data_IF_051411628167
#
_entry.id   IF_051411628167
#
_cell.length_a   1.000
_cell.length_b   1.000
_cell.length_c   1.000
_cell.angle_alpha   90.00
_cell.angle_beta   90.00
_cell.angle_gamma   90.00
#
_symmetry.space_group_name_H-M   'P 1'
#
loop_
_entity.id
_entity.type
_entity.pdbx_description
1 polymer ?
#
# COMPACT_ATOMS: atom_id res chain seq x y z
N UNK A 1 21.56 -7.79 8.39
CA UNK A 1 20.62 -6.92 8.43
C UNK A 1 20.37 -6.43 9.85
N UNK A 2 20.06 -5.69 10.15
CA UNK A 2 19.38 -5.45 11.93
C UNK A 2 17.67 -6.21 11.68
N UNK A 3 17.36 -7.47 12.34
CA UNK A 3 16.37 -8.06 12.80
C UNK A 3 15.23 -7.18 13.12
N UNK A 4 15.78 -5.69 13.45
CA UNK A 4 14.62 -4.97 14.21
C UNK A 4 13.42 -3.70 13.41
N UNK A 5 12.62 -3.76 13.45
CA UNK A 5 11.64 -3.13 12.36
C UNK A 5 10.86 -1.73 13.25
N UNK A 6 11.06 -0.84 13.11
CA UNK A 6 10.00 0.30 13.54
C UNK A 6 9.01 0.50 12.66
N UNK A 7 7.82 0.19 13.44
CA UNK A 7 6.34 1.17 12.50
C UNK A 7 5.88 2.56 13.20
N UNK A 8 6.17 3.31 12.34
CA UNK A 8 5.15 4.16 12.91
C UNK A 8 3.93 4.64 12.43
N UNK A 9 2.80 4.36 12.77
CA UNK A 9 1.29 4.38 12.18
C UNK A 9 1.22 3.07 12.30
N UNK A 10 -0.36 2.74 13.51
CA UNK A 10 -0.58 1.11 13.82
C UNK A 10 -2.02 1.19 12.89
N UNK A 11 -2.63 1.69 11.91
CA UNK A 11 -3.27 1.69 11.37
C UNK A 11 -3.50 0.35 10.66
N UNK A 12 -4.41 0.13 9.58
CA UNK A 12 -5.19 -1.07 9.00
C UNK A 12 -3.89 -1.93 8.47
N UNK A 13 -2.92 -0.53 7.71
CA UNK A 13 -1.85 -0.89 6.97
C UNK A 13 -0.54 -1.53 7.92
N UNK A 14 -0.26 -0.48 8.79
CA UNK A 14 0.87 -0.40 9.67
C UNK A 14 0.93 -1.61 10.20
N UNK A 15 -0.60 -1.81 10.92
CA UNK A 15 -0.90 -3.44 11.73
C UNK A 15 -0.50 -4.42 10.52
N UNK A 16 -1.15 -4.37 9.82
CA UNK A 16 -0.87 -5.72 8.98
C UNK A 16 1.11 -6.24 8.62
N UNK A 17 1.24 -5.15 8.40
CA UNK A 17 3.14 -5.41 7.87
C UNK A 17 3.77 -5.45 9.50
N UNK A 18 3.16 -5.43 10.48
CA UNK A 18 3.71 -5.73 11.81
C UNK A 18 3.26 -7.41 11.74
N UNK A 19 1.95 -7.83 11.73
CA UNK A 19 1.55 -8.74 11.72
C UNK A 19 1.95 -10.00 11.16
N UNK A 20 2.72 -9.63 9.40
CA UNK A 20 3.07 -10.32 8.74
C UNK A 20 5.02 -10.56 8.97
N UNK A 21 5.50 -9.44 9.56
CA UNK A 21 6.78 -9.65 9.87
C UNK A 21 7.01 -9.97 11.58
N UNK A 22 6.29 -10.36 12.27
CA UNK A 22 6.42 -10.67 13.29
C UNK A 22 7.23 -11.71 14.00
N UNK A 23 7.10 -12.73 13.00
CA UNK A 23 7.78 -14.12 13.16
C UNK A 23 9.60 -14.05 13.38
N UNK A 24 10.06 -13.03 12.17
CA UNK A 24 11.36 -13.24 11.77
C UNK A 24 11.52 -11.80 12.02
N UNK A 25 11.13 -11.25 12.53
CA UNK A 25 11.58 -9.80 12.85
C UNK A 25 10.90 -8.96 14.57
N UNK A 26 11.97 -8.88 15.28
CA UNK A 26 11.67 -7.76 16.30
C UNK A 26 10.71 -6.67 15.86
N UNK A 27 9.65 -6.03 16.13
CA UNK A 27 8.75 -4.91 15.62
C UNK A 27 8.78 -4.33 17.19
N UNK A 28 9.14 -2.91 16.89
CA UNK A 28 8.78 -1.71 17.30
C UNK A 28 7.99 -1.01 17.05
N UNK A 29 6.18 -0.59 17.59
CA UNK A 29 5.25 -0.07 17.06
C UNK A 29 5.58 1.37 17.80
N UNK A 30 4.98 2.59 16.89
CA UNK A 30 4.05 3.56 17.82
C UNK A 30 3.00 4.01 16.99
N UNK A 31 1.80 4.56 17.51
CA UNK A 31 0.95 5.31 16.99
C UNK A 31 0.41 6.53 17.96
N UNK A 32 -0.04 7.38 17.07
CA UNK A 32 -0.51 8.84 17.98
C UNK A 32 -1.57 8.13 18.65
N UNK A 33 -2.66 7.44 19.05
CA UNK A 33 -3.88 6.69 19.44
C UNK A 33 -3.41 6.04 20.09
N UNK A 34 -3.09 5.61 21.40
CA UNK A 34 -2.70 4.60 22.09
C UNK A 34 -4.05 3.47 22.09
N UNK A 35 -5.23 3.45 21.91
CA UNK A 35 -5.97 3.10 21.61
C UNK A 35 -6.23 1.37 20.81
N UNK A 36 -5.14 2.05 19.70
CA UNK A 36 -4.59 1.02 18.47
C UNK A 36 -3.80 -0.54 19.08
N UNK A 37 -3.44 -0.53 20.70
CA UNK A 37 -2.90 -1.18 20.87
C UNK A 37 -3.07 -2.27 21.95
N UNK A 38 -4.26 -2.05 22.27
CA UNK A 38 -4.95 -2.33 23.14
C UNK A 38 -5.56 -4.10 23.11
N UNK A 39 -5.64 -4.68 21.94
CA UNK A 39 -5.43 -6.03 21.63
C UNK A 39 -4.50 -6.90 20.89
N UNK A 40 -3.18 -6.25 21.35
CA UNK A 40 -1.69 -6.65 20.32
C UNK A 40 -1.73 -8.02 21.14
N UNK A 41 -0.87 -8.88 19.78
CA UNK A 41 -0.27 -10.20 20.20
C UNK A 41 0.90 -10.02 20.71
N UNK A 42 1.53 -10.52 21.45
CA UNK A 42 2.65 -10.36 22.59
C UNK A 42 4.26 -9.89 21.81
N UNK A 43 3.98 -10.24 20.69
CA UNK A 43 5.60 -10.31 20.26
C UNK A 43 5.48 -8.93 19.34
N UNK A 44 4.80 -7.42 19.65
CA UNK A 44 5.21 -6.46 19.35
C UNK A 44 5.25 -5.90 20.53
N UNK A 45 6.49 -4.61 20.25
CA UNK A 45 6.95 -3.63 21.51
C UNK A 45 6.72 -2.69 20.90
N UNK A 46 5.19 -2.09 22.03
CA UNK A 46 5.03 -0.47 21.59
C UNK A 46 5.75 0.66 22.43
N UNK A 47 6.55 1.10 21.54
CA UNK A 47 7.37 2.23 21.68
C UNK A 47 6.53 3.33 22.85
N UNK A 48 7.42 4.51 23.58
CA UNK A 48 6.76 5.50 24.19
C UNK A 48 6.78 6.73 23.29
N UNK A 49 7.36 6.90 22.73
CA UNK A 49 7.52 7.89 21.54
C UNK A 49 7.88 7.80 20.26
N UNK A 50 7.55 8.68 19.19
CA UNK A 50 8.87 8.77 18.06
C UNK A 50 10.29 8.40 18.07
N UNK A 51 10.46 9.83 18.92
CA UNK A 51 12.00 9.12 19.49
C UNK A 51 12.63 7.83 19.90
N UNK A 52 11.64 7.40 21.36
CA UNK A 52 12.01 6.19 21.76
C UNK A 52 12.23 4.91 20.46
N UNK A 53 11.20 5.28 19.42
CA UNK A 53 11.28 3.68 18.50
C UNK A 53 12.49 4.33 17.98
N UNK A 54 12.93 5.09 17.38
CA UNK A 54 13.80 5.95 16.47
C UNK A 54 15.51 5.53 17.24
N UNK A 55 15.35 5.14 18.67
CA UNK A 55 16.79 5.13 18.85
C UNK A 55 16.87 3.05 19.25
N UNK A 56 15.61 2.72 18.45
CA UNK A 56 16.03 1.32 19.20
C UNK A 56 15.96 0.21 17.38
N UNK A 57 15.53 0.89 16.59
CA UNK A 57 15.60 0.65 14.94
C UNK A 57 16.97 1.29 14.09
N UNK A 58 16.78 0.61 13.67
CA UNK A 58 17.68 1.03 11.88
C UNK A 58 17.29 1.03 10.22
N UNK A 59 15.98 0.63 10.30
CA UNK A 59 14.92 0.83 9.61
C UNK A 59 13.12 0.74 10.37
N UNK A 60 13.08 1.91 9.70
CA UNK A 60 11.70 2.07 10.08
C UNK A 60 10.43 2.39 8.76
N UNK A 61 9.48 1.52 9.06
CA UNK A 61 8.37 1.65 8.33
C UNK A 61 7.24 3.12 8.30
N UNK A 62 7.23 3.85 7.89
CA UNK A 62 6.24 5.46 7.95
C UNK A 62 4.65 5.01 7.47
N UNK A 63 3.91 4.37 8.42
CA UNK A 63 2.59 4.00 7.85
C UNK A 63 1.63 5.00 8.41
N UNK A 64 1.78 5.97 8.02
CA UNK A 64 1.04 7.48 8.23
C UNK A 64 0.12 7.84 7.71
N UNK A 65 -1.08 8.72 7.76
CA UNK A 65 -1.57 9.42 6.45
C UNK A 65 -0.75 10.41 5.94
N UNK A 66 -1.23 11.29 4.74
CA UNK A 66 0.10 11.92 4.56
C UNK A 66 -0.36 13.69 4.67
N UNK A 67 -1.65 13.92 5.88
CA UNK A 67 -1.72 15.03 6.29
C UNK A 67 -0.70 14.74 7.79
N UNK A 68 -0.61 13.76 8.35
CA UNK A 68 0.17 13.81 9.58
C UNK A 68 1.91 13.75 9.06
N UNK A 69 2.19 13.68 7.96
CA UNK A 69 3.55 13.21 7.56
C UNK A 69 4.37 14.03 7.96
N UNK A 70 4.22 15.55 7.33
CA UNK A 70 5.51 16.56 8.11
C UNK A 70 5.66 16.73 9.63
N UNK A 71 4.83 16.45 10.60
CA UNK A 71 5.29 16.25 11.95
C UNK A 71 5.48 15.31 12.36
N UNK A 72 5.83 14.30 11.32
CA UNK A 72 6.40 13.29 12.09
C UNK A 72 7.65 13.07 11.55
N UNK A 73 8.12 13.58 10.04
CA UNK A 73 9.35 14.06 10.08
C UNK A 73 10.17 14.75 10.74
N UNK A 74 9.53 15.92 10.97
CA UNK A 74 9.96 16.85 11.91
C UNK A 74 10.85 15.92 13.20
N UNK A 75 9.61 14.65 13.62
CA UNK A 75 10.17 14.33 14.94
C UNK A 75 11.11 13.61 14.49
N UNK A 76 11.18 12.53 13.44
CA UNK A 76 12.35 11.41 13.20
C UNK A 76 13.59 12.40 13.14
N UNK A 77 13.81 13.37 12.22
CA UNK A 77 14.80 14.10 12.02
C UNK A 77 16.34 13.93 12.70
N UNK A 78 15.60 14.52 14.35
CA UNK A 78 17.17 14.70 15.03
C UNK A 78 17.75 13.23 15.26
N UNK A 79 17.19 12.07 15.08
CA UNK A 79 17.52 10.61 15.08
C UNK A 79 17.66 9.98 13.50
N UNK A 80 17.56 10.61 12.26
CA UNK A 80 17.34 9.55 11.23
C UNK A 80 18.72 9.42 10.32
N UNK A 81 19.82 9.88 11.20
CA UNK A 81 21.28 9.95 10.54
C UNK A 81 21.14 7.96 10.64
N UNK A 82 21.94 7.53 9.22
CA UNK A 82 22.00 5.95 8.83
C UNK A 82 21.00 5.20 8.84
N UNK A 83 20.03 5.45 9.07
CA UNK A 83 18.55 4.57 9.05
C UNK A 83 18.14 4.32 7.59
N UNK A 84 17.28 3.26 7.43
CA UNK A 84 16.39 3.55 6.23
C UNK A 84 15.20 3.63 6.26
N UNK A 85 14.57 4.67 5.89
CA UNK A 85 13.21 4.50 5.93
C UNK A 85 12.34 4.28 5.01
N UNK A 86 11.87 3.66 4.99
CA UNK A 86 10.12 2.90 4.03
C UNK A 86 9.36 3.79 4.14
N UNK A 87 8.50 4.52 3.38
CA UNK A 87 7.49 5.16 3.47
C UNK A 87 6.30 4.41 2.75
N UNK A 88 5.13 4.26 3.45
CA UNK A 88 3.71 3.75 2.52
C UNK A 88 2.99 4.78 2.13
N UNK A 89 3.24 5.91 2.51
CA UNK A 89 2.30 7.23 2.85
C UNK A 89 1.80 7.53 0.92
N UNK A 90 1.00 7.48 0.53
CA UNK A 90 0.07 7.78 -0.82
C UNK A 90 0.36 9.31 -1.11
N UNK A 91 1.02 9.54 -2.49
CA UNK A 91 1.16 11.07 -2.17
C UNK A 91 2.56 11.40 -2.03
N UNK A 92 3.27 10.94 -1.16
CA UNK A 92 4.21 11.54 -0.75
C UNK A 92 5.63 11.11 -1.12
N UNK A 93 6.46 11.76 -1.94
CA UNK A 93 8.23 11.31 -2.64
C UNK A 93 8.98 11.04 -2.14
N UNK A 94 10.07 10.07 -2.74
CA UNK A 94 11.16 9.84 -2.04
C UNK A 94 11.83 11.64 -2.06
N UNK A 95 11.89 12.45 -3.32
CA UNK A 95 12.35 13.71 -3.30
C UNK A 95 11.79 14.70 -1.87
N UNK A 96 10.36 14.68 -1.96
CA UNK A 96 9.75 15.19 -0.41
C UNK A 96 10.49 14.79 0.82
N UNK A 97 10.55 13.90 1.28
CA UNK A 97 11.67 13.34 2.60
C UNK A 97 12.47 13.76 2.43
N UNK A 98 13.34 13.37 1.18
CA UNK A 98 15.01 13.77 1.09
C UNK A 98 15.07 15.50 1.67
N UNK A 99 14.41 15.97 0.99
CA UNK A 99 14.26 17.42 1.04
C UNK A 99 14.24 17.90 2.77
N UNK A 100 13.58 17.33 3.28
CA UNK A 100 13.37 17.35 4.59
C UNK A 100 14.26 17.12 5.43
N UNK A 101 14.43 15.63 5.36
CA UNK A 101 15.47 14.63 6.42
C UNK A 101 16.81 15.05 5.78
N UNK A 102 17.24 15.42 4.77
CA UNK A 102 18.43 15.34 4.11
C UNK A 102 18.53 14.49 3.44
N UNK A 103 20.39 14.26 3.26
CA UNK A 103 20.59 12.52 2.83
C UNK A 103 20.37 11.21 3.48
N UNK A 104 19.37 11.14 3.48
CA UNK A 104 18.85 9.64 3.99
C UNK A 104 18.28 8.92 3.02
N UNK A 105 18.31 7.58 3.39
CA UNK A 105 18.10 6.41 2.84
C UNK A 105 16.65 6.37 2.64
N UNK A 106 15.60 6.48 1.69
CA UNK A 106 14.85 6.20 1.46
C UNK A 106 14.02 4.99 -0.04
N UNK A 107 13.18 4.25 0.84
CA UNK A 107 12.22 3.63 -0.22
C UNK A 107 11.03 4.03 0.05
N UNK A 108 10.31 4.10 -1.10
CA UNK A 108 8.90 4.36 -1.05
C UNK A 108 8.13 2.82 -1.64
N UNK A 109 7.10 2.66 -1.06
CA UNK A 109 6.59 1.55 -0.90
C UNK A 109 4.94 1.63 -1.08
N UNK A 110 4.23 0.97 -1.68
CA UNK A 110 2.85 1.10 -2.12
C UNK A 110 1.92 -0.19 -1.95
N UNK A 111 1.74 -0.79 -0.81
CA UNK A 111 0.70 -1.93 -0.67
C UNK A 111 -0.64 -1.42 -0.54
N UNK A 112 -0.98 -3.36 -1.41
CA UNK A 112 -2.93 -2.58 -1.35
C UNK A 112 -2.74 -3.50 0.08
N UNK A 113 -4.51 -3.61 -0.04
CA UNK A 113 -5.56 -4.10 0.92
C UNK A 113 -5.30 -5.46 1.22
N UNK A 114 -5.08 -6.92 0.29
CA UNK A 114 -4.80 -7.98 0.50
C UNK A 114 -3.16 -8.16 1.19
N UNK A 115 -2.56 -7.47 1.53
CA UNK A 115 -1.68 -7.33 2.19
C UNK A 115 -1.63 -7.70 3.67
N UNK A 116 -3.12 -7.68 3.82
CA UNK A 116 -3.22 -7.97 5.59
C UNK A 116 -3.39 -9.58 5.45
N UNK A 117 -3.64 -10.40 4.23
CA UNK A 117 -3.85 -12.11 3.91
C UNK A 117 -2.88 -12.61 3.47
N UNK A 118 -1.20 -11.57 3.39
CA UNK A 118 -0.07 -12.02 3.05
C UNK A 118 0.01 -12.27 1.53
N UNK A 119 -1.34 -11.64 1.11
CA UNK A 119 -1.15 -11.64 -0.47
C UNK A 119 -1.38 -10.34 -1.55
N UNK A 120 -0.69 -9.63 -0.98
CA UNK A 120 -0.93 -8.16 -1.42
C UNK A 120 0.07 -7.92 -2.17
N UNK A 121 0.07 -7.00 -3.19
CA UNK A 121 0.99 -6.31 -4.10
C UNK A 121 1.61 -5.31 -3.45
N UNK A 122 2.80 -4.95 -3.47
CA UNK A 122 3.62 -4.16 -3.09
C UNK A 122 4.44 -3.18 -4.64
N UNK A 123 4.46 -2.44 -4.96
CA UNK A 123 5.48 -1.47 -5.74
C UNK A 123 5.78 -0.70 -5.15
N UNK A 124 7.26 -0.53 -5.68
CA UNK A 124 8.62 -0.55 -4.92
C UNK A 124 9.32 0.71 -5.83
N UNK A 125 9.83 1.55 -5.10
CA UNK A 125 10.50 2.77 -5.69
C UNK A 125 12.17 3.00 -4.55
N UNK A 126 12.86 3.62 -5.21
CA UNK A 126 14.15 4.09 -4.33
C UNK A 126 14.24 5.59 -4.89
N UNK A 127 14.53 6.05 -3.27
CA UNK A 127 14.88 7.79 -3.31
C UNK A 127 16.46 7.54 -3.74
N UNK A 128 17.19 8.51 -3.85
CA UNK A 128 18.24 9.20 -4.28
C UNK A 128 19.55 8.40 -3.57
N UNK A 129 19.43 8.57 -2.63
CA UNK A 129 20.36 8.30 -1.39
C UNK A 129 20.72 6.64 -0.96
N UNK A 130 19.43 5.93 -1.43
CA UNK A 130 19.08 4.42 -0.96
C UNK A 130 20.28 3.65 -1.93
N UNK A 131 20.71 2.52 -1.32
CA UNK A 131 21.41 1.52 -2.23
C UNK A 131 20.76 0.18 -2.36
N UNK A 132 21.43 -0.18 -3.59
CA UNK A 132 20.59 -1.26 -3.45
C UNK A 132 20.38 -2.44 -3.11
N UNK A 133 21.32 -2.50 -2.01
CA UNK A 133 21.04 -3.35 -0.75
C UNK A 133 19.37 -3.15 -0.03
N UNK A 134 19.98 -1.76 -0.08
CA UNK A 134 18.38 -0.72 0.95
C UNK A 134 17.41 -1.34 0.32
N UNK A 135 17.29 -1.47 -1.50
CA UNK A 135 16.09 -1.79 -2.23
C UNK A 135 15.81 -3.39 -1.99
N UNK A 136 16.80 -3.90 -2.08
CA UNK A 136 16.92 -5.40 -1.82
C UNK A 136 16.33 -6.00 -0.48
N UNK A 137 16.70 -5.29 0.62
CA UNK A 137 16.05 -5.54 2.03
C UNK A 137 14.75 -5.25 1.74
N UNK A 138 14.08 -3.73 1.36
CA UNK A 138 12.96 -3.21 1.80
C UNK A 138 11.97 -4.45 0.69
N UNK A 139 12.78 -5.08 -0.15
CA UNK A 139 11.80 -5.80 -1.48
C UNK A 139 11.59 -7.57 -0.55
N UNK A 140 12.88 -8.29 -0.24
CA UNK A 140 12.29 -8.95 1.17
C UNK A 140 11.06 -8.75 2.24
N UNK A 141 11.44 -8.04 2.56
CA UNK A 141 10.30 -7.34 3.74
C UNK A 141 9.18 -6.99 3.15
N UNK A 142 8.73 -6.59 2.22
CA UNK A 142 7.23 -6.69 1.00
C UNK A 142 7.11 -7.51 0.99
N UNK A 143 7.83 -8.94 0.82
CA UNK A 143 7.75 -10.65 0.14
C UNK A 143 6.65 -10.97 1.20
N UNK A 144 6.69 -10.71 2.45
CA UNK A 144 6.10 -11.21 3.59
C UNK A 144 4.88 -11.11 3.82
N UNK A 145 4.35 -9.82 2.81
CA UNK A 145 3.08 -9.36 2.45
C UNK A 145 2.14 -9.65 0.98
N UNK A 146 3.02 -10.28 0.05
CA UNK A 146 3.01 -10.93 -1.08
C UNK A 146 3.73 -10.80 -1.82
N UNK A 147 3.12 -10.40 -3.46
CA UNK A 147 4.15 -9.71 -4.27
C UNK A 147 4.69 -8.58 -4.12
N UNK A 148 5.86 -8.51 -4.96
CA UNK A 148 6.04 -7.39 -5.17
C UNK A 148 6.74 -6.53 -6.66
N UNK A 149 6.70 -5.19 -7.06
CA UNK A 149 7.16 -5.03 -8.29
C UNK A 149 8.07 -3.81 -8.03
N UNK A 150 9.32 -3.71 -8.38
CA UNK A 150 9.85 -2.75 -9.21
C UNK A 150 9.83 -1.63 -10.06
N UNK A 151 9.03 -0.32 -9.43
CA UNK A 151 8.85 0.62 -10.44
C UNK A 151 9.39 1.84 -10.40
N UNK A 152 9.55 3.09 -11.62
CA UNK A 152 10.27 4.39 -11.15
C UNK A 152 9.02 5.28 -10.56
N UNK A 153 9.19 6.12 -9.41
CA UNK A 153 8.93 6.75 -8.90
C UNK A 153 8.05 7.26 -9.37
N UNK A 154 8.12 8.19 -10.31
CA UNK A 154 7.24 8.71 -11.11
C UNK A 154 5.76 7.80 -11.88
N UNK A 155 5.79 6.46 -11.58
CA UNK A 155 4.99 5.90 -11.87
C UNK A 155 4.19 4.94 -10.67
N UNK A 156 4.44 5.62 -9.39
CA UNK A 156 3.92 5.37 -8.09
C UNK A 156 2.43 5.45 -7.92
N UNK A 157 2.16 6.92 -8.81
CA UNK A 157 0.50 7.18 -8.34
C UNK A 157 -0.47 6.17 -9.51
N UNK A 158 0.27 5.86 -10.43
CA UNK A 158 -0.34 5.01 -11.54
C UNK A 158 -0.79 3.49 -10.33
N UNK A 159 0.47 3.31 -10.25
CA UNK A 159 0.62 1.99 -9.32
C UNK A 159 -0.73 1.96 -7.95
N UNK A 160 -0.47 3.44 -7.35
CA UNK A 160 -1.63 3.66 -6.39
C UNK A 160 -3.23 3.55 -7.28
N UNK A 161 -3.34 3.82 -8.50
CA UNK A 161 -4.96 3.81 -9.24
C UNK A 161 -4.91 2.58 -9.37
N UNK A 162 -4.17 1.66 -10.11
CA UNK A 162 -4.29 0.12 -10.40
C UNK A 162 -4.30 -1.16 -9.55
N UNK A 163 -3.33 -1.13 -8.22
CA UNK A 163 -3.15 -2.13 -7.49
C UNK A 163 -3.66 -1.83 -6.37
N UNK A 164 -3.29 -0.50 -5.64
CA UNK A 164 -3.92 0.09 -4.62
C UNK A 164 -5.81 0.10 -4.60
N UNK A 165 -6.35 0.95 -5.61
CA UNK A 165 -7.78 1.19 -5.83
C UNK A 165 -8.42 -0.41 -6.25
N UNK A 166 -7.54 -0.97 -7.43
CA UNK A 166 -7.86 -2.39 -7.77
C UNK A 166 -9.10 -2.74 -7.09
N UNK A 167 -8.50 -3.56 -6.04
CA UNK A 167 -9.67 -4.41 -5.51
C UNK A 167 -10.98 -3.52 -5.38
N UNK A 168 -10.87 -2.74 -4.91
CA UNK A 168 -12.36 -2.08 -4.78
C UNK A 168 -13.42 -1.87 -5.94
N UNK A 169 -12.58 -1.89 -7.35
CA UNK A 169 -13.12 -1.89 -8.54
C UNK A 169 -13.60 -3.22 -8.83
N UNK A 170 -12.82 -4.49 -8.34
CA UNK A 170 -13.20 -5.81 -8.61
C UNK A 170 -14.41 -6.13 -7.81
N UNK A 171 -14.43 -5.46 -6.37
CA UNK A 171 -15.85 -5.51 -5.81
C UNK A 171 -16.87 -5.01 -6.15
N UNK A 172 -16.82 -3.82 -6.33
CA UNK A 172 -17.91 -2.84 -7.25
C UNK A 172 -18.37 -3.49 -9.13
N UNK A 173 -17.49 -4.34 -9.78
CA UNK A 173 -17.77 -4.70 -10.67
C UNK A 173 -18.71 -6.48 -10.78
N UNK A 174 -18.38 -7.12 -9.50
CA UNK A 174 -18.45 -8.11 -8.90
C UNK A 174 -20.28 -7.86 -8.21
N UNK A 175 -20.68 -6.54 -7.65
CA UNK A 175 -22.01 -6.01 -7.84
C UNK A 175 -22.84 -5.70 -8.65
N UNK A 176 -22.18 -4.93 -9.44
CA UNK A 176 -22.66 -4.11 -10.73
C UNK A 176 -22.97 -5.36 -11.75
N UNK A 177 -22.40 -6.46 -12.00
CA UNK A 177 -22.66 -7.77 -12.74
C UNK A 177 -23.42 -8.53 -11.63
N UNK A 178 -24.19 -8.39 -10.76
CA UNK A 178 -24.68 -9.24 -9.87
C UNK A 178 -24.68 -10.84 -10.14
N UNK A 179 -22.97 -11.15 -9.61
CA UNK A 179 -21.63 -11.85 -9.59
C UNK A 179 -22.28 -12.49 -7.51
N UNK A 180 -22.96 -13.53 -7.70
CA UNK A 180 -22.80 -14.42 -6.39
C UNK A 180 -21.72 -14.67 -5.27
N UNK A 181 -22.16 -14.04 -4.29
CA UNK A 181 -20.03 -13.63 -3.93
C UNK A 181 -20.08 -15.11 -2.68
N UNK A 182 -21.13 -15.75 -2.77
CA UNK A 182 -20.95 -17.39 -2.20
C UNK A 182 -21.12 -18.46 -3.14
N UNK A 183 -21.02 -17.91 -4.56
CA UNK A 183 -20.32 -19.00 -5.57
C UNK A 183 -19.04 -18.67 -6.56
N UNK A 184 -18.07 -19.32 -5.45
CA UNK A 184 -16.76 -19.07 -5.71
C UNK A 184 -16.28 -19.25 -6.95
N UNK A 185 -16.43 -20.16 -7.75
CA UNK A 185 -16.45 -20.50 -9.18
C UNK A 185 -16.64 -19.48 -9.96
N UNK A 186 -17.83 -18.43 -9.92
CA UNK A 186 -18.40 -17.62 -10.47
C UNK A 186 -17.41 -16.32 -10.22
N UNK A 187 -17.01 -16.18 -9.21
CA UNK A 187 -16.59 -15.09 -8.66
C UNK A 187 -15.38 -14.82 -9.33
N UNK A 188 -14.41 -16.51 -9.35
CA UNK A 188 -12.96 -16.79 -10.25
C UNK A 188 -13.26 -16.41 -11.50
N UNK A 189 -14.35 -17.38 -12.25
CA UNK A 189 -14.47 -17.42 -13.24
C UNK A 189 -14.73 -15.23 -13.91
N UNK A 190 -14.99 -14.77 -13.10
CA UNK A 190 -15.43 -13.45 -13.26
C UNK A 190 -14.17 -12.47 -13.27
N UNK A 191 -13.65 -12.71 -12.35
CA UNK A 191 -12.05 -12.14 -12.05
C UNK A 191 -11.00 -12.38 -13.29
N UNK A 192 -11.19 -13.50 -13.38
CA UNK A 192 -9.79 -14.39 -14.40
C UNK A 192 -10.47 -13.67 -15.79
N UNK A 193 -12.01 -13.68 -16.63
CA UNK A 193 -12.55 -13.68 -17.83
C UNK A 193 -12.51 -12.46 -18.04
N UNK A 194 -13.30 -11.22 -16.93
CA UNK A 194 -13.28 -10.27 -17.25
C UNK A 194 -12.80 -8.73 -16.71
N UNK A 195 -12.63 -8.92 -15.19
CA UNK A 195 -11.79 -8.10 -14.04
C UNK A 195 -10.22 -7.94 -14.67
N UNK A 196 -9.73 -9.18 -15.00
CA UNK A 196 -7.90 -9.19 -14.67
C UNK A 196 -7.79 -8.67 -16.26
N UNK A 197 -8.64 -8.46 -17.68
CA UNK A 197 -8.16 -8.29 -18.69
C UNK A 197 -8.57 -6.75 -18.77
N UNK A 198 -9.72 -6.17 -18.60
CA UNK A 198 -10.10 -4.71 -18.31
C UNK A 198 -8.85 -3.71 -16.96
N UNK A 199 -8.48 -4.40 -16.03
CA UNK A 199 -7.15 -3.88 -15.08
C UNK A 199 -5.93 -3.65 -16.03
N UNK A 200 -5.75 -4.93 -16.92
CA UNK A 200 -4.62 -4.90 -17.38
C UNK A 200 -4.55 -3.62 -18.78
N UNK A 201 -5.84 -3.81 -19.25
CA UNK A 201 -5.78 -2.44 -20.34
C UNK A 201 -5.77 -1.42 -19.52
N UNK A 202 -6.65 -1.18 -18.92
CA UNK A 202 -6.13 0.37 -17.78
C UNK A 202 -5.24 0.27 -17.40
N UNK A 203 -4.26 -0.51 -16.66
CA UNK A 203 -2.74 -0.12 -16.36
C UNK A 203 -1.60 0.03 -17.59
N UNK A 204 -2.04 -0.20 -19.03
CA UNK A 204 -1.19 0.31 -20.03
C UNK A 204 -1.55 1.60 -20.48
N UNK A 205 -2.71 1.82 -20.16
CA UNK A 205 -3.15 3.17 -20.50
C UNK A 205 -2.84 4.07 -19.57
N UNK A 206 -2.05 3.89 -18.68
CA UNK A 206 -1.77 4.54 -17.38
C UNK A 206 -0.03 4.60 -17.77
N UNK A 207 0.64 3.85 -18.63
CA UNK A 207 1.79 3.95 -18.80
C UNK A 207 2.71 2.76 -18.50
N UNK A 208 2.21 1.76 -17.41
CA UNK A 208 3.06 0.67 -17.61
C UNK A 208 3.27 -0.38 -18.47
N UNK A 209 4.01 -1.39 -18.60
CA UNK A 209 4.53 -2.35 -19.43
C UNK A 209 3.81 -3.02 -19.96
N UNK A 210 3.37 -3.89 -21.03
CA UNK A 210 2.33 -4.96 -21.29
C UNK A 210 3.21 -6.09 -19.67
N UNK A 211 4.11 -6.57 -19.87
CA UNK A 211 4.87 -7.39 -18.61
C UNK A 211 4.16 -6.85 -16.96
N UNK A 212 4.51 -5.54 -16.78
CA UNK A 212 4.34 -4.66 -15.69
C UNK A 212 2.65 -4.92 -15.88
N UNK A 213 1.72 -4.46 -16.50
CA UNK A 213 0.21 -3.80 -16.51
C UNK A 213 -0.45 -5.86 -16.21
N UNK A 214 0.00 -6.91 -16.64
CA UNK A 214 -0.02 -8.02 -17.00
C UNK A 214 0.20 -8.42 -15.46
N UNK A 215 1.59 -8.33 -14.65
CA UNK A 215 1.70 -8.74 -13.14
C UNK A 215 0.53 -8.14 -12.15
N UNK A 216 0.76 -6.73 -12.70
CA UNK A 216 -0.56 -5.96 -11.68
C UNK A 216 -1.83 -6.52 -11.72
N UNK A 217 -2.32 -6.61 -12.93
CA UNK A 217 -3.82 -6.69 -13.12
C UNK A 217 -3.93 -8.26 -12.44
N UNK A 218 -3.33 -9.29 -13.11
CA UNK A 218 -3.19 -10.47 -12.70
C UNK A 218 -3.42 -10.77 -10.47
N UNK A 219 -2.38 -10.34 -10.51
CA UNK A 219 -1.98 -10.58 -9.20
C UNK A 219 -3.12 -9.55 -8.31
N UNK A 220 -3.53 -8.55 -8.84
CA UNK A 220 -4.37 -7.31 -8.23
C UNK A 220 -5.99 -8.28 -8.15
N UNK A 221 -6.21 -9.11 -9.13
CA UNK A 221 -7.44 -9.49 -9.08
C UNK A 221 -7.46 -10.84 -8.50
N UNK A 222 -6.15 -11.44 -8.53
CA UNK A 222 -6.26 -13.24 -7.61
C UNK A 222 -6.56 -12.75 -6.33
N UNK A 223 -5.24 -11.59 -5.34
CA UNK A 223 -5.63 -11.12 -4.30
C UNK A 223 -7.14 -10.96 -3.50
N UNK A 224 -7.38 -9.69 -4.64
CA UNK A 224 -9.16 -9.37 -4.44
C UNK A 224 -10.06 -10.77 -4.09
N UNK A 225 -9.73 -11.75 -5.10
CA UNK A 225 -10.58 -12.49 -4.64
C UNK A 225 -10.13 -13.68 -3.03
N UNK A 226 -8.92 -13.90 -3.52
CA UNK A 226 -8.82 -13.95 -1.65
C UNK A 226 -8.91 -13.88 -0.65
N UNK A 227 -9.04 -11.92 -0.51
CA UNK A 227 -9.32 -11.30 0.63
C UNK A 227 -10.74 -11.81 1.03
N UNK A 228 -11.44 -11.63 -0.34
CA UNK A 228 -12.89 -11.84 0.00
C UNK A 228 -13.10 -13.18 0.66
N UNK A 229 -12.78 -13.99 -0.18
CA UNK A 229 -13.00 -15.57 0.73
C UNK A 229 -12.31 -15.61 1.90
N UNK A 230 -11.16 -15.50 2.38
CA UNK A 230 -10.42 -15.51 3.70
C UNK A 230 -11.04 -14.38 4.75
N UNK A 231 -11.06 -13.36 4.55
CA UNK A 231 -12.26 -12.78 5.31
C UNK A 231 -13.74 -12.87 5.91
N UNK A 232 -14.20 -13.29 4.73
CA UNK A 232 -15.71 -13.63 4.60
C UNK A 232 -16.33 -12.27 4.88
N UNK A 233 -15.62 -11.06 4.56
CA UNK A 233 -16.16 -9.64 4.46
C UNK A 233 -17.11 -9.54 3.30
N UNK A 234 -18.15 -8.74 3.52
CA UNK A 234 -19.09 -8.35 1.82
C UNK A 234 -18.10 -7.59 1.70
N UNK A 235 -18.26 -7.37 0.16
CA UNK A 235 -17.95 -6.61 -1.10
C UNK A 235 -17.93 -5.05 -0.59
N UNK A 236 -18.83 -4.68 -0.01
CA UNK A 236 -19.39 -3.33 0.34
C UNK A 236 -18.47 -2.62 1.72
N UNK A 237 -18.19 -3.77 2.65
CA UNK A 237 -17.22 -3.78 3.48
C UNK A 237 -15.69 -3.28 3.42
N UNK A 238 -15.58 -4.43 2.38
CA UNK A 238 -14.23 -4.50 1.55
C UNK A 238 -14.64 -2.96 1.05
N UNK A 239 -14.96 -2.25 0.26
CA UNK A 239 -14.85 -1.07 -0.51
C UNK A 239 -14.69 -0.53 0.54
N UNK A 240 -15.51 -0.40 1.66
CA UNK A 240 -15.70 0.68 2.66
C UNK A 240 -13.79 1.15 2.99
N UNK A 241 -13.16 -0.31 3.53
CA UNK A 241 -11.92 -0.78 4.04
C UNK A 241 -10.74 0.40 3.37
N UNK A 242 -11.33 0.28 1.68
CA UNK A 242 -10.14 0.74 1.19
C UNK A 242 -10.18 2.31 0.49
N UNK A 243 -11.59 2.47 0.36
CA UNK A 243 -11.85 4.01 0.07
C UNK A 243 -11.45 5.26 1.53
N UNK A 244 -11.02 6.09 0.97
CA UNK A 244 -10.71 6.98 1.77
C UNK A 244 -11.64 7.87 1.81
N UNK A 245 -12.36 8.82 2.17
CA UNK A 245 -12.88 10.10 2.01
C UNK A 245 -11.70 11.08 0.98
N UNK A 246 -12.24 11.73 -0.35
CA UNK A 246 -11.49 12.19 -1.14
C UNK A 246 -10.10 12.03 -1.36
N UNK A 247 -10.26 10.59 -1.56
CA UNK A 247 -9.31 9.08 -1.95
C UNK A 247 -9.22 8.77 -3.86
N UNK A 248 -8.10 8.46 -3.58
CA UNK A 248 -8.37 7.98 -5.48
C UNK A 248 -9.35 7.15 -5.63
N UNK A 249 -9.39 6.06 -4.50
CA UNK A 249 -10.70 4.97 -4.91
C UNK A 249 -11.92 5.52 -4.93
N UNK A 250 -12.51 6.43 -4.00
CA UNK A 250 -13.86 7.28 -4.50
C UNK A 250 -13.59 8.30 -5.65
N UNK A 251 -12.60 8.70 -6.24
CA UNK A 251 -12.23 9.09 -7.60
C UNK A 251 -12.82 8.39 -8.68
N UNK A 252 -12.77 6.92 -8.85
CA UNK A 252 -12.68 6.23 -9.49
C UNK A 252 -13.94 5.37 -9.27
N UNK A 253 -14.41 5.66 -8.14
CA UNK A 253 -15.85 4.95 -8.06
C UNK A 253 -16.62 5.34 -8.48
N UNK A 254 -16.63 6.42 -8.37
CA UNK A 254 -17.97 7.86 -8.93
C UNK A 254 -18.09 7.77 -10.59
N UNK A 255 -16.81 7.55 -11.33
CA UNK A 255 -17.04 7.06 -12.70
C UNK A 255 -17.56 6.15 -12.75
N UNK A 256 -17.18 4.57 -12.60
CA UNK A 256 -18.22 3.64 -12.59
C UNK A 256 -19.55 3.71 -12.20
N UNK A 257 -19.91 4.29 -10.83
CA UNK A 257 -21.08 4.49 -10.91
C UNK A 257 -22.06 4.84 -11.54
N UNK A 258 -20.95 5.67 -12.83
CA UNK A 258 -22.00 7.05 -14.09
C UNK A 258 -21.67 6.12 -15.12
N UNK A 259 -21.64 4.95 -15.06
CA UNK A 259 -21.22 3.71 -16.11
C UNK A 259 -20.36 4.07 -16.78
N UNK A 260 -18.88 4.65 -16.87
CA UNK A 260 -17.82 4.71 -17.10
C UNK A 260 -17.31 3.46 -16.70
N UNK A 261 -16.25 3.47 -18.01
CA UNK A 261 -15.38 2.28 -18.45
C UNK A 261 -14.23 2.28 -16.98
N UNK A 262 -13.42 0.95 -16.74
CA UNK A 262 -12.77 0.91 -15.59
C UNK A 262 -10.94 1.70 -15.91
N UNK A 263 -11.07 1.91 -17.15
CA UNK A 263 -9.94 2.89 -17.87
C UNK A 263 -10.33 4.42 -17.34
N UNK A 264 -11.48 4.66 -17.69
CA UNK A 264 -11.74 5.93 -17.21
C UNK A 264 -11.72 6.46 -15.78
N UNK A 265 -12.10 5.27 -15.42
CA UNK A 265 -12.15 5.38 -13.39
C UNK A 265 -10.89 5.22 -13.43
N UNK A 266 -9.57 4.50 -13.54
CA UNK A 266 -8.27 4.13 -13.40
C UNK A 266 -7.37 5.86 -13.67
N UNK A 267 -7.76 6.33 -14.66
CA UNK A 267 -7.71 7.57 -15.00
C UNK A 267 -7.93 8.72 -14.05
N UNK A 268 -9.16 8.40 -13.65
CA UNK A 268 -9.66 9.59 -12.40
C UNK A 268 -8.74 9.55 -11.42
N UNK A 269 -8.57 8.13 -10.62
CA UNK A 269 -7.56 7.62 -10.04
C UNK A 269 -6.33 8.06 -9.97
N UNK A 270 -5.62 8.27 -10.89
CA UNK A 270 -4.16 8.54 -11.42
C UNK A 270 -4.63 10.61 -10.93
N UNK A 271 -5.43 10.44 -11.73
CA UNK A 271 -5.47 12.08 -11.59
C UNK A 271 -5.70 13.09 -9.94
N UNK A 272 -6.62 11.88 -9.42
CA UNK A 272 -6.71 12.39 -7.96
C UNK A 272 -5.52 11.89 -7.08
N UNK A 273 -4.43 10.92 -7.17
CA UNK A 273 -3.17 10.50 -6.75
C UNK A 273 -2.56 11.82 -6.87
N UNK A 274 -2.49 12.49 -8.54
CA UNK A 274 -1.09 13.52 -9.08
C UNK A 274 -1.66 14.72 -7.91
N UNK A 275 -3.16 14.86 -7.37
CA UNK A 275 -3.87 16.10 -6.83
C UNK A 275 -3.49 16.30 -5.51
N UNK A 276 -3.29 15.34 -4.68
CA UNK A 276 -2.89 14.85 -3.61
C UNK A 276 -1.07 14.63 -2.87
N UNK A 277 -0.84 14.41 -4.25
CA UNK A 277 1.25 14.54 -4.38
C UNK A 277 1.55 15.17 -3.40
N UNK A 278 2.80 15.48 -3.01
CA UNK A 278 3.12 16.81 -2.10
C UNK A 278 4.73 15.62 -3.22
N UNK A 279 5.73 16.82 -3.57
CA UNK A 279 7.00 16.61 -4.29
C UNK A 279 6.91 16.32 -5.66
N UNK A 280 5.71 16.67 -6.33
CA UNK A 280 6.67 16.48 -7.88
C UNK A 280 5.92 17.41 -8.61
#
# INVERSE_FOLDING_TARGET
MDKKIGIIGFGNMGSSIAWQLKSDYQIYAFDKDPTKFNNLACDIRVATSITDLMNKVNTVISAIKPQDFDVVLDKIKPAVKDKLIISIAAGITTEYIEKILGMVRVIRAMPNMPAKIGEGITCLSRGKYATEEDFDFAQDLFLYLGETLRIDEKMMNAATAISGSGPAYCYDLLEANNIEVSNTNAVREFVKDVFIPLLKQAAQSLGFSKEQAEFLAVNTGNSSVGLLLKTKLSTAELKQQITSKGGTTEAALVILHKGGSLEEAAKAALKRAEELSRGG
#
